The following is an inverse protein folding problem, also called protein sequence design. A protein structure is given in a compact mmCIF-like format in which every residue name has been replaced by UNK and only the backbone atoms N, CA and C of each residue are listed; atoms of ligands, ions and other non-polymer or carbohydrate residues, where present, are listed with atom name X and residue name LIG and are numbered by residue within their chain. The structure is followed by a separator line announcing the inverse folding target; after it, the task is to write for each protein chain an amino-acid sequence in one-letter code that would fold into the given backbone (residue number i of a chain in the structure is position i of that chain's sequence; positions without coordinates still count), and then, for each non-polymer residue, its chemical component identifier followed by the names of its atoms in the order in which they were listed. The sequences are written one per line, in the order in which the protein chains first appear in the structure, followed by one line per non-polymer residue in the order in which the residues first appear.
data_IF_050894466713
#
_entry.id   IF_050894466713
#
_cell.length_a   1.000
_cell.length_b   1.000
_cell.length_c   1.000
_cell.angle_alpha   90.00
_cell.angle_beta   90.00
_cell.angle_gamma   90.00
#
_symmetry.space_group_name_H-M   'P 1'
#
loop_
_entity.id
_entity.type
_entity.pdbx_description
1 polymer ?
#
# COMPACT_ATOMS: atom_id res chain seq x y z
N UNK A 1 -15.42 14.48 -21.31
CA UNK A 1 -14.44 13.51 -20.68
C UNK A 1 -14.43 13.01 -19.68
N UNK A 2 -14.58 11.63 -19.25
CA UNK A 2 -14.81 10.59 -17.67
C UNK A 2 -13.58 10.28 -17.53
N UNK A 3 -12.60 10.99 -16.51
CA UNK A 3 -11.61 10.52 -15.75
C UNK A 3 -11.64 9.82 -14.96
N UNK A 4 -12.79 9.59 -13.90
CA UNK A 4 -13.64 8.21 -13.01
C UNK A 4 -14.72 8.00 -12.92
N UNK A 5 -15.04 7.30 -14.45
CA UNK A 5 -16.04 7.07 -14.34
C UNK A 5 -16.74 5.84 -13.58
N UNK A 6 -15.94 5.13 -12.90
CA UNK A 6 -15.98 4.06 -12.04
C UNK A 6 -16.14 5.08 -10.65
N UNK A 7 -16.35 6.44 -10.24
CA UNK A 7 -16.33 7.11 -9.19
C UNK A 7 -15.15 6.45 -7.85
N UNK A 8 -14.34 6.39 -8.57
CA UNK A 8 -13.31 5.70 -7.57
C UNK A 8 -12.72 7.09 -6.53
N UNK A 9 -12.42 6.55 -5.68
CA UNK A 9 -12.32 7.69 -4.39
C UNK A 9 -13.28 8.55 -4.01
N UNK A 10 -14.70 7.90 -4.41
CA UNK A 10 -15.83 8.68 -3.61
C UNK A 10 -16.35 7.67 -3.01
N UNK A 11 -16.57 8.58 -1.68
CA UNK A 11 -17.64 7.13 -0.23
C UNK A 11 -16.47 5.94 -0.18
N UNK A 12 -17.04 4.68 -0.52
CA UNK A 12 -16.77 3.41 -0.22
C UNK A 12 -16.18 3.20 -2.04
N UNK A 13 -16.21 3.35 -2.64
CA UNK A 13 -16.63 2.97 -4.06
C UNK A 13 -15.09 1.98 -3.82
N UNK A 14 -13.87 2.51 -3.76
CA UNK A 14 -12.75 2.24 -3.90
C UNK A 14 -12.28 0.85 -2.85
N UNK A 15 -12.98 0.83 -2.09
CA UNK A 15 -13.17 0.07 -0.87
C UNK A 15 -13.85 -1.26 -1.47
N UNK A 16 -15.22 -1.00 -1.73
CA UNK A 16 -15.87 -1.90 -3.06
C UNK A 16 -14.95 -2.07 -4.13
N UNK A 17 -14.28 -1.97 -4.93
CA UNK A 17 -13.48 -2.35 -6.05
C UNK A 17 -12.15 -2.59 -5.50
N UNK A 18 -11.98 -2.72 -4.52
CA UNK A 18 -10.83 -3.72 -3.70
C UNK A 18 -11.25 -5.35 -3.34
N UNK A 19 -12.68 -5.24 -3.57
CA UNK A 19 -13.40 -6.51 -2.79
C UNK A 19 -13.31 -6.39 -1.78
N UNK A 20 -13.75 -5.19 -0.65
CA UNK A 20 -13.63 -5.10 0.59
C UNK A 20 -12.67 -5.75 1.22
N UNK A 21 -12.27 -5.61 2.53
CA UNK A 21 -11.51 -6.52 3.90
C UNK A 21 -11.08 -7.53 2.95
N UNK A 22 -11.40 -8.38 2.59
CA UNK A 22 -11.13 -9.72 1.84
C UNK A 22 -10.26 -9.62 0.71
N UNK A 23 -10.91 -8.67 -0.29
CA UNK A 23 -9.88 -8.37 -1.37
C UNK A 23 -8.39 -7.69 -0.66
N UNK A 24 -9.02 -6.48 -0.18
CA UNK A 24 -7.51 -5.89 0.43
C UNK A 24 -6.78 -7.14 1.19
N UNK A 25 -6.96 -7.85 1.85
CA UNK A 25 -6.70 -9.16 2.41
C UNK A 25 -5.61 -9.87 1.39
N UNK A 26 -6.23 -10.17 0.73
CA UNK A 26 -5.54 -11.01 -0.91
C UNK A 26 -4.16 -10.12 -1.19
N UNK A 27 -4.85 -9.18 -1.53
CA UNK A 27 -3.96 -8.01 -1.89
C UNK A 27 -2.43 -7.76 -1.12
N UNK A 28 -2.34 -7.51 0.08
CA UNK A 28 -1.52 -7.10 1.13
C UNK A 28 -1.05 -8.58 1.34
N UNK A 29 -1.29 -9.59 1.17
CA UNK A 29 -0.80 -11.36 1.42
C UNK A 29 0.20 -11.46 -0.08
N UNK A 30 -0.35 -11.03 -1.23
CA UNK A 30 0.27 -10.76 -2.30
C UNK A 30 2.04 -9.81 -2.53
N UNK A 31 1.60 -8.75 -1.64
CA UNK A 31 2.45 -7.81 -1.91
C UNK A 31 3.37 -7.91 -1.05
N UNK A 32 3.37 -8.99 -0.14
CA UNK A 32 4.43 -9.55 0.73
C UNK A 32 4.80 -10.75 0.30
N UNK A 33 4.48 -11.38 -0.21
CA UNK A 33 5.11 -12.61 -1.49
C UNK A 33 5.83 -12.16 -2.57
N UNK A 34 5.57 -10.62 -3.02
CA UNK A 34 6.32 -10.14 -4.37
C UNK A 34 7.68 -9.72 -3.63
N UNK A 35 7.38 -9.00 -1.93
CA UNK A 35 8.75 -8.06 -1.58
C UNK A 35 9.90 -9.33 -1.12
N UNK A 36 9.08 -10.91 -0.55
CA UNK A 36 10.41 -11.99 -0.28
C UNK A 36 10.94 -12.58 -1.55
N UNK A 37 10.26 -12.16 -2.71
CA UNK A 37 10.35 -13.04 -3.56
C UNK A 37 11.44 -12.33 -5.61
N UNK A 38 11.20 -10.93 -5.35
CA UNK A 38 12.11 -10.30 -6.20
C UNK A 38 13.54 -9.54 -5.64
N UNK A 39 14.49 -9.60 -6.37
CA UNK A 39 15.74 -8.90 -6.07
C UNK A 39 15.66 -7.73 -6.05
N UNK A 40 14.87 -6.94 -6.19
CA UNK A 40 14.65 -5.44 -6.12
C UNK A 40 14.62 -4.93 -4.97
N UNK A 41 13.71 -6.07 -4.30
CA UNK A 41 13.18 -5.51 -2.93
C UNK A 41 13.85 -6.30 -1.45
N UNK A 42 14.81 -6.70 -1.75
CA UNK A 42 15.81 -7.74 -0.91
C UNK A 42 16.13 -6.48 0.23
N UNK A 43 16.21 -5.57 0.07
CA UNK A 43 16.29 -4.06 1.18
C UNK A 43 15.65 -3.81 2.04
N UNK A 44 14.24 -3.33 1.42
CA UNK A 44 12.85 -3.00 1.89
C UNK A 44 12.43 -4.58 2.75
N UNK A 45 12.95 -5.69 2.08
CA UNK A 45 12.23 -6.70 2.65
C UNK A 45 12.83 -6.97 4.03
N UNK A 46 14.50 -6.57 4.04
CA UNK A 46 15.50 -6.81 5.40
C UNK A 46 14.83 -5.08 6.69
N UNK A 47 14.35 -4.24 6.27
CA UNK A 47 13.72 -3.59 7.29
C UNK A 47 12.35 -3.86 7.57
N UNK A 48 11.53 -5.11 7.26
CA UNK A 48 11.05 -5.72 7.86
C UNK A 48 11.31 -6.58 8.98
N UNK A 49 10.78 -6.92 9.86
CA UNK A 49 10.98 -8.14 10.64
C UNK A 49 10.35 -9.75 10.21
N UNK A 50 11.44 -10.33 10.74
CA UNK A 50 11.18 -11.82 10.51
C UNK A 50 9.65 -12.32 10.00
N UNK A 51 8.80 -11.61 11.34
CA UNK A 51 7.41 -11.95 11.40
C UNK A 51 7.15 -10.86 10.59
N UNK A 52 6.06 -10.73 9.80
CA UNK A 52 5.44 -10.22 8.68
C UNK A 52 3.87 -9.92 9.27
N UNK A 53 3.50 -10.90 10.35
CA UNK A 53 2.09 -10.72 10.19
C UNK A 53 1.72 -9.16 11.02
N UNK A 54 2.54 -8.72 11.99
CA UNK A 54 1.98 -7.43 12.46
C UNK A 54 1.76 -6.59 11.13
N UNK A 55 2.61 -6.31 10.33
CA UNK A 55 3.31 -5.61 9.26
C UNK A 55 1.93 -5.61 8.21
N UNK A 56 1.81 -6.57 7.83
CA UNK A 56 0.36 -7.18 7.08
C UNK A 56 -0.81 -6.66 7.82
N UNK A 57 -1.03 -6.93 8.75
CA UNK A 57 -2.39 -6.19 9.76
C UNK A 57 -2.50 -5.25 9.68
N UNK A 58 -1.58 -3.58 9.76
CA UNK A 58 -1.13 -2.74 10.00
C UNK A 58 -1.53 -2.21 8.72
N UNK A 59 -0.85 -2.77 7.59
CA UNK A 59 -0.89 -2.49 6.12
C UNK A 59 -2.55 -2.91 5.74
N UNK A 60 -3.19 -4.00 5.68
CA UNK A 60 -4.26 -4.09 5.63
C UNK A 60 -5.57 -3.28 6.02
N UNK A 61 -5.40 -2.91 7.56
CA UNK A 61 -5.96 -2.01 8.24
C UNK A 61 -5.91 -0.66 7.55
N UNK A 62 -4.86 0.12 7.59
CA UNK A 62 -4.39 0.81 7.15
C UNK A 62 -5.60 1.33 5.49
N UNK A 63 -5.31 0.07 4.60
CA UNK A 63 -5.44 0.46 3.29
C UNK A 63 -7.45 0.23 3.11
N UNK A 64 -7.68 -0.13 4.49
CA UNK A 64 -9.25 -0.40 4.59
C UNK A 64 -9.86 1.31 4.31
N UNK A 65 -9.60 1.80 6.01
CA UNK A 65 -9.87 3.07 5.53
C UNK A 65 -9.27 4.15 4.77
N UNK A 66 -8.28 3.89 4.11
CA UNK A 66 -7.56 4.70 2.99
C UNK A 66 -8.71 4.67 1.94
N UNK A 67 -9.01 3.42 1.56
CA UNK A 67 -9.95 3.18 0.42
C UNK A 67 -11.33 3.86 0.65
N UNK A 68 -11.36 3.79 1.53
CA UNK A 68 -12.87 4.93 2.01
C UNK A 68 -14.02 3.53 3.00
N UNK A 69 -13.45 2.31 3.49
CA UNK A 69 -13.81 1.41 4.28
C UNK A 69 -14.02 1.55 5.70
N UNK A 70 -14.05 1.03 6.52
CA UNK A 70 -13.39 1.35 8.06
C UNK A 70 -12.53 1.61 7.96
N UNK A 71 -12.74 2.18 9.32
CA UNK A 71 -11.53 2.86 10.04
C UNK A 71 -10.70 1.82 10.83
N UNK A 72 -10.37 0.64 10.48
CA UNK A 72 -9.87 -0.18 11.29
C UNK A 72 -8.08 0.52 11.87
N UNK A 73 -7.27 1.02 10.66
CA UNK A 73 -6.05 1.54 11.51
C UNK A 73 -6.12 2.39 12.70
N UNK A 74 -7.21 3.70 12.70
CA UNK A 74 -7.56 4.70 13.69
C UNK A 74 -7.96 4.28 14.77
N UNK A 75 -8.82 3.33 14.45
CA UNK A 75 -9.44 2.47 15.87
C UNK A 75 -8.64 2.17 17.00
N UNK A 76 -7.38 0.64 16.07
CA UNK A 76 -6.38 0.45 16.68
C UNK A 76 -5.13 0.63 17.15
N UNK A 77 -4.91 1.61 16.39
CA UNK A 77 -3.54 2.26 16.41
C UNK A 77 -2.77 3.78 17.02
N UNK A 78 -4.45 4.14 16.53
CA UNK A 78 -4.53 5.87 16.65
C UNK A 78 -4.49 6.79 15.58
N UNK A 79 -4.29 7.77 15.73
CA UNK A 79 -4.01 8.76 14.58
C UNK A 79 -2.83 8.82 13.76
N UNK A 80 -1.77 8.56 14.38
CA UNK A 80 -0.52 8.39 13.57
C UNK A 80 -0.59 8.56 12.11
N UNK A 81 -0.08 9.27 11.40
CA UNK A 81 0.21 9.11 9.73
C UNK A 81 1.22 8.45 9.44
N UNK A 82 1.37 7.58 8.53
CA UNK A 82 2.01 6.67 7.85
C UNK A 82 3.83 7.32 7.49
N UNK A 83 3.42 8.36 6.81
CA UNK A 83 5.18 8.92 6.43
C UNK A 83 5.78 9.26 8.03
N UNK A 84 5.34 9.87 8.72
CA UNK A 84 5.90 9.75 10.49
C UNK A 84 6.15 8.58 10.65
N UNK A 85 5.46 7.60 10.64
CA UNK A 85 5.94 6.27 11.37
C UNK A 85 6.87 5.39 10.68
N UNK A 86 7.52 5.53 9.32
CA UNK A 86 8.72 5.46 8.65
C UNK A 86 9.59 6.28 8.90
N UNK A 87 9.74 7.40 9.04
CA UNK A 87 11.15 8.67 9.22
C UNK A 87 12.27 7.91 9.76
N UNK A 88 12.36 6.98 10.70
CA UNK A 88 13.13 6.19 11.30
C UNK A 88 14.03 5.40 10.20
N UNK A 89 12.81 5.05 9.00
CA UNK A 89 14.04 4.18 8.00
C UNK A 89 14.65 5.04 6.68
N UNK A 90 15.47 4.32 6.37
CA UNK A 90 16.19 5.25 5.29
C UNK A 90 15.34 4.33 3.65
N UNK A 91 14.86 5.39 3.36
CA UNK A 91 14.10 5.17 2.29
C UNK A 91 14.11 6.57 0.90
N UNK A 92 15.03 5.77 0.41
CA UNK A 92 15.62 6.56 -1.21
C UNK A 92 14.33 5.91 -2.13
N UNK A 93 14.67 7.07 -3.42
CA UNK A 93 13.98 6.34 -4.94
C UNK A 93 14.11 4.80 -4.79
N UNK A 94 15.33 4.20 -5.03
CA UNK A 94 15.29 2.94 -5.21
C UNK A 94 14.46 1.88 -3.95
N UNK A 95 14.40 2.45 -3.20
CA UNK A 95 13.56 1.65 -1.93
C UNK A 95 11.94 2.06 -2.33
N UNK A 96 11.70 3.39 -2.54
CA UNK A 96 10.19 3.55 -2.84
C UNK A 96 9.97 3.04 -4.33
N UNK A 97 10.73 2.99 -5.44
CA UNK A 97 10.30 2.05 -6.29
C UNK A 97 10.67 0.52 -6.30
N UNK A 98 11.08 0.09 -5.33
CA UNK A 98 10.90 -1.02 -5.05
C UNK A 98 9.56 -1.77 -4.42
N UNK A 99 9.20 -0.90 -3.63
CA UNK A 99 8.15 -0.93 -2.95
C UNK A 99 6.29 -1.01 -3.92
N UNK A 100 6.83 0.45 -5.01
CA UNK A 100 5.88 -0.28 -5.58
C UNK A 100 5.96 -0.90 -6.77
N UNK A 101 7.36 -1.93 -6.86
CA UNK A 101 6.98 -2.35 -7.95
C UNK A 101 6.25 -3.86 -7.23
N UNK A 102 6.67 -3.91 -6.22
CA UNK A 102 6.02 -5.19 -5.75
C UNK A 102 4.23 -5.08 -5.56
N UNK A 103 3.82 -3.75 -4.86
CA UNK A 103 2.63 -3.76 -5.05
C UNK A 103 1.82 -3.55 -6.66
N UNK A 104 2.63 -3.27 -7.66
CA UNK A 104 2.33 -3.66 -9.33
C UNK A 104 2.13 -4.98 -9.32
N UNK A 105 3.02 -5.35 -9.27
CA UNK A 105 2.42 -7.23 -9.39
C UNK A 105 1.69 -7.44 -8.68
N UNK A 106 1.47 -7.34 -7.18
CA UNK A 106 0.24 -7.73 -6.19
C UNK A 106 -1.19 -7.78 -6.95
N UNK A 107 -1.44 -6.21 -7.80
CA UNK A 107 -2.30 -5.70 -7.79
C UNK A 107 -2.71 -6.19 -9.35
N UNK A 108 -1.68 -6.28 -10.33
CA UNK A 108 -2.12 -7.07 -11.46
C UNK A 108 -2.78 -8.62 -11.43
N UNK A 109 -2.30 -9.21 -9.95
CA UNK A 109 -2.84 -10.67 -9.84
C UNK A 109 -4.48 -10.39 -9.13
N UNK A 110 -4.39 -9.40 -9.26
CA UNK A 110 -6.14 -9.58 -8.07
C UNK A 110 -7.20 -9.46 -9.44
N UNK A 111 -7.89 -9.98 -9.26
CA UNK A 111 -9.24 -9.75 -10.31
C UNK A 111 -10.04 -8.46 -9.93
N UNK A 112 -9.46 -7.60 -10.62
CA UNK A 112 -9.72 -5.90 -10.45
C UNK A 112 -9.79 -5.37 -11.63
N UNK A 113 -10.88 -5.02 -11.95
CA UNK A 113 -10.81 -4.08 -13.03
C UNK A 113 -9.68 -3.09 -13.74
N UNK A 114 -9.36 -3.13 -14.83
CA UNK A 114 -8.29 -2.53 -16.04
C UNK A 114 -7.90 -1.24 -15.06
N UNK A 115 -9.31 -0.17 -14.94
CA UNK A 115 -9.41 1.24 -14.68
C UNK A 115 -8.98 0.89 -12.88
N UNK A 116 -9.31 -0.09 -12.22
CA UNK A 116 -9.15 -0.08 -10.59
C UNK A 116 -7.79 -0.09 -10.55
N UNK A 117 -7.03 -1.24 -11.48
CA UNK A 117 -5.78 -1.39 -11.27
C UNK A 117 -4.75 -0.01 -11.44
N UNK A 118 -5.17 0.64 -12.71
CA UNK A 118 -4.52 2.20 -12.64
C UNK A 118 -4.37 2.73 -12.26
N UNK A 119 -6.51 3.20 -11.28
CA UNK A 119 -6.43 3.81 -10.48
C UNK A 119 -5.61 3.81 -8.95
N UNK A 120 -5.47 2.96 -8.54
CA UNK A 120 -4.97 2.48 -7.60
C UNK A 120 -3.37 2.48 -7.13
N UNK A 121 -2.94 1.86 -8.07
CA UNK A 121 -1.25 2.38 -8.12
C UNK A 121 -0.59 3.55 -8.27
N UNK A 122 -2.13 4.10 -9.48
CA UNK A 122 -1.61 6.01 -9.19
C UNK A 122 -1.52 6.38 -7.51
N UNK A 123 -2.80 6.18 -7.25
CA UNK A 123 -3.07 6.60 -5.82
C UNK A 123 -1.85 6.28 -4.86
N UNK A 124 -1.03 5.20 -4.91
CA UNK A 124 -0.47 4.41 -4.02
C UNK A 124 1.03 5.69 -4.06
N UNK A 125 1.42 5.82 -5.36
CA UNK A 125 2.44 6.74 -5.46
C UNK A 125 2.67 7.42 -4.42
N UNK A 126 1.68 8.46 -4.07
CA UNK A 126 1.26 9.64 -3.16
C UNK A 126 2.12 9.11 -1.88
N UNK A 127 1.54 8.18 -1.12
CA UNK A 127 2.21 8.32 0.05
C UNK A 127 3.77 7.55 0.16
N UNK A 128 3.65 6.45 -0.97
CA UNK A 128 5.22 6.24 -1.49
C UNK A 128 6.11 7.56 -1.24
N UNK A 129 5.53 8.23 -1.85
CA UNK A 129 6.69 9.56 -2.22
C UNK A 129 6.62 10.28 -0.99
N UNK A 130 5.16 10.22 -0.09
CA UNK A 130 5.94 11.01 1.10
C UNK A 130 6.43 10.26 2.47
N UNK A 131 6.41 8.92 2.50
CA UNK A 131 7.41 8.00 3.28
C UNK A 131 8.65 8.55 2.85
N UNK A 132 9.28 8.31 1.56
CA UNK A 132 10.35 9.04 1.33
C UNK A 132 11.10 10.31 1.44
N UNK A 133 10.02 11.15 1.21
CA UNK A 133 10.46 12.30 1.52
C UNK A 133 10.64 13.09 2.89
N UNK A 134 9.87 12.06 3.86
CA UNK A 134 10.25 12.47 5.66
C UNK A 134 11.50 11.63 5.78
N UNK A 135 11.96 10.19 4.84
CA UNK A 135 12.71 9.45 5.51
C UNK A 135 13.79 10.15 6.04
N UNK A 136 14.96 9.39 7.11
CA UNK A 136 16.09 9.84 8.29
C UNK A 136 17.20 9.85 7.20
N UNK A 137 17.13 9.99 5.62
CA UNK A 137 17.89 9.63 4.35
C UNK A 137 17.49 9.97 3.33
N UNK A 138 16.73 10.63 3.03
CA UNK A 138 16.45 10.65 1.59
C UNK A 138 16.90 11.00 0.58
N UNK A 139 17.37 10.05 -0.10
CA UNK A 139 18.16 10.42 -1.29
C UNK A 139 17.67 10.75 -2.71
#
# INVERSE_FOLDING_TARGET
MQLNKDNYGVADSSYKAAGELAGITRLVEDFYVQMDSIPEAQKIRKMHGKDLDPVRKKLIYFLSGWLGGPRLYSEEYGGISIPQAHQRFRVGYQERDAWLLCMKLAIDNQPYKDSFKVYLLAQLRIPAERVRQVSADPT
#
